data_IF_318136195684
#
_entry.id   IF_318136195684
#
_cell.length_a   1.000
_cell.length_b   1.000
_cell.length_c   1.000
_cell.angle_alpha   90.00
_cell.angle_beta   90.00
_cell.angle_gamma   90.00
#
_symmetry.space_group_name_H-M   'P 1'
#
loop_
_entity.id
_entity.type
_entity.pdbx_description
1 polymer ?
#
# COMPACT_ATOMS: atom_id res chain seq x y z
N UNK A 1 -20.20 1.78 -4.57
CA UNK A 1 -18.17 1.81 -4.85
C UNK A 1 -18.06 0.97 -4.46
N UNK A 2 -17.03 0.19 -4.78
CA UNK A 2 -15.89 -0.74 -4.64
C UNK A 2 -14.54 0.26 -4.58
N UNK A 3 -14.17 1.20 -3.76
CA UNK A 3 -12.96 1.92 -3.69
C UNK A 3 -11.85 1.12 -3.41
N UNK A 4 -10.83 0.62 -4.44
CA UNK A 4 -9.47 0.04 -3.50
C UNK A 4 -8.89 1.08 -2.74
N UNK A 5 -8.64 0.04 -1.81
CA UNK A 5 -7.82 1.06 -0.62
C UNK A 5 -6.50 1.09 -1.14
N UNK A 6 -6.22 2.61 -1.33
CA UNK A 6 -5.06 3.08 -1.63
C UNK A 6 -3.97 3.38 -0.49
N UNK A 7 -3.04 2.97 0.04
CA UNK A 7 -1.79 3.11 1.20
C UNK A 7 -1.36 4.88 0.64
N UNK A 8 -1.22 5.95 1.46
CA UNK A 8 -0.97 6.68 1.01
C UNK A 8 0.35 6.85 1.49
N UNK A 9 1.17 6.60 2.24
CA UNK A 9 2.16 6.63 2.54
C UNK A 9 3.44 4.91 2.55
N UNK A 10 4.40 5.36 1.91
CA UNK A 10 5.03 3.95 1.92
C UNK A 10 5.55 3.18 3.24
N UNK A 11 5.54 2.11 3.43
CA UNK A 11 5.61 1.62 4.90
C UNK A 11 7.33 1.44 5.09
N UNK A 12 8.18 1.77 4.00
CA UNK A 12 9.53 1.40 4.34
C UNK A 12 10.16 3.06 4.38
N UNK A 13 9.32 4.10 3.91
CA UNK A 13 10.38 5.60 3.61
C UNK A 13 9.42 6.53 3.99
N UNK A 14 8.29 6.28 4.17
CA UNK A 14 7.05 7.53 4.33
C UNK A 14 6.94 8.28 3.55
N UNK A 15 7.26 8.29 2.10
CA UNK A 15 6.94 8.97 0.65
C UNK A 15 5.46 8.62 0.34
N UNK A 16 4.94 9.35 -0.34
CA UNK A 16 3.51 9.54 -1.15
C UNK A 16 3.61 9.18 -2.78
N UNK A 17 5.18 9.00 -3.03
CA UNK A 17 4.95 8.67 -5.09
C UNK A 17 4.48 6.83 -5.01
N UNK A 18 3.52 7.12 -4.80
CA UNK A 18 2.86 5.21 -4.88
C UNK A 18 2.37 5.53 -6.01
N UNK A 19 2.93 3.72 -6.68
CA UNK A 19 2.18 3.68 -8.31
C UNK A 19 1.72 1.92 -8.23
N UNK A 20 0.63 2.02 -8.84
CA UNK A 20 0.59 0.40 -9.26
C UNK A 20 1.89 -0.20 -9.69
N UNK A 21 1.73 -1.55 -9.09
CA UNK A 21 3.07 -2.22 -9.98
C UNK A 21 1.92 -3.48 -11.11
N UNK A 22 2.86 -3.92 -12.25
CA UNK A 22 2.47 -4.60 -13.07
C UNK A 22 1.67 -5.66 -12.64
N UNK A 23 3.13 -6.69 -11.24
CA UNK A 23 2.44 -7.84 -10.85
C UNK A 23 1.38 -7.45 -9.55
N UNK A 24 0.66 -6.71 -9.37
CA UNK A 24 -0.18 -6.01 -8.32
C UNK A 24 0.23 -5.23 -7.12
N UNK A 25 0.02 -5.00 -6.07
CA UNK A 25 0.66 -4.39 -5.34
C UNK A 25 1.15 -2.63 -5.86
N UNK A 26 2.22 -1.93 -5.13
CA UNK A 26 2.88 -0.75 -5.10
C UNK A 26 3.95 -0.68 -5.12
N UNK A 27 4.39 0.22 -6.29
CA UNK A 27 6.20 0.75 -6.34
C UNK A 27 6.12 1.86 -6.26
N UNK A 28 7.45 2.29 -4.70
CA UNK A 28 7.11 3.36 -4.23
C UNK A 28 8.52 3.97 -4.81
N UNK A 29 8.44 5.15 -5.15
CA UNK A 29 9.38 5.83 -6.47
C UNK A 29 10.48 6.56 -5.86
N UNK A 30 10.45 6.96 -4.58
CA UNK A 30 11.37 7.21 -3.87
C UNK A 30 12.56 6.06 -3.09
N UNK A 31 11.95 5.01 -2.95
CA UNK A 31 13.14 4.18 -2.04
C UNK A 31 12.64 2.95 -3.08
N UNK A 32 12.35 2.50 -4.13
CA UNK A 32 12.36 1.61 -5.10
C UNK A 32 11.63 0.46 -4.97
N UNK A 33 11.08 0.22 -3.49
CA UNK A 33 10.62 -0.96 -3.29
C UNK A 33 9.29 -1.64 -3.58
N UNK A 34 9.04 -2.58 -4.01
CA UNK A 34 7.34 -2.93 -4.11
C UNK A 34 7.02 -4.08 -3.74
N UNK A 35 5.71 -3.66 -2.58
CA UNK A 35 4.92 -4.27 -1.63
C UNK A 35 3.22 -4.17 -2.23
N UNK A 36 2.71 -4.89 -1.26
CA UNK A 36 1.53 -5.25 -1.29
C UNK A 36 0.91 -4.95 0.09
N UNK A 37 -0.51 -4.83 -0.25
CA UNK A 37 -1.37 -4.42 1.40
C UNK A 37 -2.60 -5.75 0.58
N UNK A 38 -2.84 -5.89 2.19
CA UNK A 38 -3.89 -7.03 2.22
C UNK A 38 -4.72 -6.84 3.30
N UNK A 39 -6.09 -6.71 3.34
CA UNK A 39 -7.22 -6.88 4.40
C UNK A 39 -6.53 -8.14 5.18
N UNK A 40 -6.76 -8.18 6.28
CA UNK A 40 -6.83 -9.99 7.01
C UNK A 40 -8.08 -9.99 7.52
N UNK A 41 -8.66 -9.01 8.03
CA UNK A 41 -10.32 -8.48 9.31
C UNK A 41 -9.86 -7.53 10.10
N UNK A 42 -11.20 -7.33 10.36
CA UNK A 42 -11.56 -6.43 12.00
C UNK A 42 -10.72 -6.93 13.28
N UNK A 43 -9.69 -5.72 13.78
CA UNK A 43 -9.63 -6.23 15.23
C UNK A 43 -10.51 -5.56 15.98
N UNK A 44 -10.99 -6.22 16.75
CA UNK A 44 -12.40 -5.61 17.46
C UNK A 44 -11.00 -6.62 19.42
N UNK A 45 -10.36 -5.29 19.56
CA UNK A 45 -10.20 -5.19 20.72
C UNK A 45 -11.52 -4.83 22.15
N UNK A 46 -11.33 -5.79 23.13
CA UNK A 46 -12.54 -5.19 24.32
C UNK A 46 -12.08 -4.63 25.12
#
# INVERSE_FOLDING_TARGET
MTTRAVPYFCPYCGDEDLRPHPDGGWHCRACTRVFSVTLKGLVIES
#
